data_IF_482693827132
#
_entry.id   IF_482693827132
#
_cell.length_a   1.000
_cell.length_b   1.000
_cell.length_c   1.000
_cell.angle_alpha   90.00
_cell.angle_beta   90.00
_cell.angle_gamma   90.00
#
_symmetry.space_group_name_H-M   'P 1'
#
loop_
_entity.id
_entity.type
_entity.pdbx_description
1 polymer ?
#
# COMPACT_ATOMS: atom_id res chain seq x y z
N UNK A 1 -19.05 0.40 -4.36
CA UNK A 1 -19.38 -0.82 -3.30
C UNK A 1 -18.74 -1.45 -3.57
N UNK A 2 -17.97 -2.17 -2.09
CA UNK A 2 -17.12 -3.53 -2.31
C UNK A 2 -18.10 -4.70 -1.67
N UNK A 3 -18.16 -5.67 -1.84
CA UNK A 3 -18.27 -6.93 -1.05
C UNK A 3 -17.12 -7.60 -0.46
N UNK A 4 -17.39 -8.27 0.93
CA UNK A 4 -16.88 -9.00 1.74
C UNK A 4 -17.31 -10.19 1.73
N UNK A 5 -16.26 -11.24 1.53
CA UNK A 5 -16.57 -12.47 1.91
C UNK A 5 -15.80 -13.21 3.02
N UNK A 6 -16.27 -13.63 3.97
CA UNK A 6 -15.23 -13.88 5.12
C UNK A 6 -15.38 -15.97 4.94
N UNK A 7 -13.90 -16.29 5.37
CA UNK A 7 -13.73 -17.83 5.05
C UNK A 7 -12.92 -17.89 6.33
N UNK A 8 -13.42 -19.13 6.95
CA UNK A 8 -12.38 -20.32 7.87
C UNK A 8 -11.74 -20.43 7.23
N UNK A 9 -10.33 -20.79 7.97
CA UNK A 9 -8.93 -20.98 7.37
C UNK A 9 -8.81 -22.28 8.50
N UNK A 10 -8.26 -23.52 7.49
CA UNK A 10 -7.90 -24.36 8.32
C UNK A 10 -6.04 -24.43 8.79
N UNK A 11 -5.56 -23.54 8.27
CA UNK A 11 -3.95 -23.34 7.79
C UNK A 11 -3.64 -21.86 7.47
N UNK A 12 -3.87 -21.31 8.28
CA UNK A 12 -3.32 -19.78 8.44
C UNK A 12 -2.12 -19.78 7.46
N UNK A 13 -0.88 -20.35 7.68
CA UNK A 13 0.66 -20.19 7.56
C UNK A 13 0.38 -20.19 6.07
N UNK A 14 0.10 -21.90 5.70
CA UNK A 14 0.15 -22.00 4.30
C UNK A 14 -1.08 -21.19 3.15
N UNK A 15 -2.00 -20.98 3.66
CA UNK A 15 -2.99 -19.80 2.70
C UNK A 15 -2.03 -18.63 2.54
N UNK A 16 -1.57 -18.11 3.69
CA UNK A 16 -0.69 -16.59 3.59
C UNK A 16 0.72 -17.27 2.53
N UNK A 17 1.15 -18.26 2.22
CA UNK A 17 2.29 -18.38 1.19
C UNK A 17 1.76 -18.43 -0.19
N UNK A 18 0.48 -19.04 0.15
CA UNK A 18 -0.52 -19.50 -1.15
C UNK A 18 -0.95 -18.39 -1.97
N UNK A 19 -1.80 -17.43 -0.76
CA UNK A 19 -1.83 -15.62 -1.37
C UNK A 19 -0.44 -14.99 -2.06
N UNK A 20 0.24 -14.98 -1.34
CA UNK A 20 1.32 -14.38 -1.93
C UNK A 20 2.13 -15.09 -2.79
N UNK A 21 2.15 -16.28 -3.66
CA UNK A 21 2.56 -16.67 -4.96
C UNK A 21 0.98 -16.22 -5.87
N UNK A 22 0.16 -16.56 -5.28
CA UNK A 22 -0.95 -15.90 -6.26
C UNK A 22 -1.09 -14.49 -6.65
N UNK A 23 -0.42 -13.66 -5.77
CA UNK A 23 -0.20 -12.05 -5.56
C UNK A 23 0.55 -11.96 -6.67
N UNK A 24 1.56 -12.51 -6.76
CA UNK A 24 2.55 -12.14 -7.91
C UNK A 24 2.17 -12.49 -9.16
N UNK A 25 1.37 -12.61 -9.88
CA UNK A 25 0.41 -12.82 -11.28
C UNK A 25 0.01 -11.40 -11.42
N UNK A 26 0.34 -10.18 -10.39
CA UNK A 26 -0.84 -9.04 -10.37
C UNK A 26 0.56 -8.04 -10.77
N UNK A 27 0.48 -7.03 -11.30
CA UNK A 27 1.65 -6.15 -11.44
C UNK A 27 1.53 -5.06 -10.67
N UNK A 28 0.41 -4.43 -9.64
CA UNK A 28 0.62 -4.18 -8.56
C UNK A 28 0.15 -4.81 -7.62
N UNK A 29 1.05 -5.10 -6.37
CA UNK A 29 0.64 -6.23 -5.43
C UNK A 29 1.47 -5.43 -3.96
N UNK A 30 0.64 -5.11 -3.04
CA UNK A 30 1.34 -4.94 -1.33
C UNK A 30 0.93 -6.23 -1.14
N UNK A 31 2.23 -6.68 -0.01
CA UNK A 31 1.84 -7.83 0.93
C UNK A 31 2.23 -7.15 2.05
N UNK A 32 1.56 -6.81 2.95
CA UNK A 32 1.94 -6.63 4.91
C UNK A 32 1.37 -7.70 5.18
N UNK A 33 2.74 -7.40 6.25
CA UNK A 33 2.88 -9.04 7.16
C UNK A 33 3.46 -8.25 8.51
N UNK A 34 2.28 -8.91 9.71
CA UNK A 34 2.94 -8.76 11.10
C UNK A 34 3.90 -9.24 11.61
N UNK A 35 4.66 -10.60 10.80
CA UNK A 35 5.70 -11.15 10.93
C UNK A 35 4.94 -12.03 12.29
N UNK A 36 4.20 -12.02 13.05
CA UNK A 36 3.66 -12.28 14.87
C UNK A 36 4.39 -11.90 15.36
N UNK A 37 4.42 -10.14 15.25
CA UNK A 37 4.64 -9.01 15.82
C UNK A 37 3.26 -8.94 17.00
N UNK A 38 3.59 -9.13 18.21
CA UNK A 38 2.34 -8.90 19.08
C UNK A 38 2.29 -7.49 19.50
N UNK A 39 1.14 -6.84 18.30
CA UNK A 39 -0.06 -6.06 18.66
C UNK A 39 -0.49 -5.77 19.28
N UNK A 40 -0.93 -4.67 20.13
CA UNK A 40 -2.21 -4.30 21.14
C UNK A 40 -3.36 -3.66 20.44
N UNK A 41 -2.98 -3.69 19.23
CA UNK A 41 -3.96 -2.62 18.50
C UNK A 41 -4.03 -2.95 17.01
N UNK A 42 -3.31 -4.51 16.64
CA UNK A 42 -3.72 -4.69 15.42
C UNK A 42 -4.99 -5.66 15.44
N UNK A 43 -5.42 -5.48 13.58
CA UNK A 43 -6.90 -6.09 13.41
C UNK A 43 -6.43 -7.22 12.79
N UNK A 44 -5.37 -6.93 11.77
CA UNK A 44 -4.81 -8.10 10.84
C UNK A 44 -3.61 -8.54 10.96
N UNK A 45 -3.44 -9.66 10.88
CA UNK A 45 -1.75 -10.35 10.65
C UNK A 45 -1.45 -10.55 9.31
N UNK A 46 -1.76 -10.63 8.30
CA UNK A 46 -1.73 -9.85 7.33
C UNK A 46 -2.45 -9.21 5.99
N UNK A 47 -2.03 -8.28 5.05
CA UNK A 47 -2.68 -7.82 4.39
C UNK A 47 -2.03 -8.12 2.73
N UNK A 48 -3.08 -8.64 1.87
CA UNK A 48 -2.57 -8.76 0.58
C UNK A 48 -3.44 -7.49 -0.39
N UNK A 49 -3.06 -6.81 -0.78
CA UNK A 49 -3.94 -5.74 -1.88
C UNK A 49 -3.12 -6.58 -3.52
N UNK A 50 -4.29 -6.69 -4.29
CA UNK A 50 -3.38 -6.77 -5.47
C UNK A 50 -4.79 -5.61 -6.81
N UNK A 51 -4.23 -5.72 -8.24
CA UNK A 51 -4.92 -5.45 -9.31
C UNK A 51 -5.14 -3.89 -9.20
N UNK A 52 -4.63 -2.89 -9.52
CA UNK A 52 -4.90 -1.48 -9.17
C UNK A 52 -5.76 -1.35 -10.20
N UNK A 53 -7.00 -0.54 -9.43
CA UNK A 53 -8.11 0.45 -10.19
C UNK A 53 -7.41 1.43 -10.50
N UNK A 54 -7.16 2.56 -9.54
CA UNK A 54 -6.69 3.50 -10.37
C UNK A 54 -5.16 4.01 -9.00
N UNK A 55 -4.35 4.61 -9.56
CA UNK A 55 -3.32 5.13 -8.82
C UNK A 55 -2.64 6.76 -8.80
N UNK A 56 -1.76 7.24 -7.96
CA UNK A 56 -0.90 7.98 -8.17
C UNK A 56 0.29 7.71 -7.65
N UNK A 57 1.38 8.68 -9.00
CA UNK A 57 2.40 8.54 -8.41
C UNK A 57 3.00 10.02 -8.69
N UNK A 58 3.73 10.19 -7.57
CA UNK A 58 3.96 11.80 -7.52
C UNK A 58 5.87 12.04 -6.56
N UNK A 59 6.12 12.99 -7.11
CA UNK A 59 7.36 13.46 -6.30
C UNK A 59 6.92 14.10 -5.20
N UNK A 60 7.95 15.05 -4.53
CA UNK A 60 8.20 15.41 -3.20
C UNK A 60 7.00 16.90 -3.57
N UNK A 61 6.91 17.45 -4.37
CA UNK A 61 6.37 18.77 -4.53
C UNK A 61 4.70 18.85 -4.35
N UNK A 62 4.19 19.10 -3.48
CA UNK A 62 2.61 19.27 -3.22
C UNK A 62 1.96 17.62 -3.34
N UNK A 63 3.00 16.86 -2.76
CA UNK A 63 2.72 15.40 -2.70
C UNK A 63 1.39 14.72 -1.78
N UNK A 64 1.56 15.60 -0.29
CA UNK A 64 0.36 15.17 0.40
C UNK A 64 -1.28 15.47 0.01
N UNK A 65 -1.57 17.31 -0.42
CA UNK A 65 -2.66 17.81 -1.28
C UNK A 65 -3.38 16.83 -2.43
N UNK A 66 -2.04 16.72 -3.25
CA UNK A 66 -2.09 15.20 -4.52
C UNK A 66 -3.43 13.93 -3.35
N UNK A 67 -2.43 13.60 -2.36
CA UNK A 67 -2.81 12.26 -1.99
C UNK A 67 -3.86 12.32 -1.08
N UNK A 68 -4.57 13.67 -0.56
CA UNK A 68 -5.73 14.14 0.23
C UNK A 68 -6.75 14.11 -0.75
N UNK A 69 -6.50 14.87 -2.26
CA UNK A 69 -7.61 14.98 -3.51
C UNK A 69 -8.06 13.59 -4.07
N UNK A 70 -6.93 12.74 -3.82
CA UNK A 70 -6.98 10.92 -4.40
C UNK A 70 -7.71 10.47 -3.46
N UNK A 71 -7.40 11.05 -2.29
CA UNK A 71 -8.39 9.95 -0.84
C UNK A 71 -9.79 10.66 -1.43
N UNK A 72 -9.96 11.56 -1.27
CA UNK A 72 -11.31 12.23 -1.25
C UNK A 72 -12.02 11.36 -2.87
N UNK A 73 -11.63 11.17 -3.49
CA UNK A 73 -11.83 10.80 -4.83
C UNK A 73 -12.19 8.99 -4.71
N UNK A 74 -11.39 8.83 -4.67
CA UNK A 74 -11.42 7.30 -4.32
C UNK A 74 -12.50 6.38 -3.31
N UNK A 75 -12.62 6.82 -1.92
CA UNK A 75 -13.94 7.17 -1.26
C UNK A 75 -13.25 5.15 -0.59
N UNK A 76 -12.14 4.67 -0.72
CA UNK A 76 -12.00 3.85 -0.33
C UNK A 76 -10.61 2.94 0.40
N UNK A 77 -10.48 1.78 0.55
CA UNK A 77 -8.75 1.97 0.90
C UNK A 77 -7.82 1.88 0.07
N UNK A 78 -7.40 2.87 0.77
CA UNK A 78 -5.61 3.00 -0.06
C UNK A 78 -4.07 2.44 -0.10
N UNK A 79 -3.57 1.98 -0.78
CA UNK A 79 -2.39 0.94 -0.49
C UNK A 79 -1.64 1.82 -1.11
N UNK A 80 -0.05 2.18 -0.52
CA UNK A 80 1.25 2.38 -1.28
C UNK A 80 2.34 2.45 -0.22
N UNK A 81 3.40 3.64 -0.67
CA UNK A 81 3.71 3.96 -0.13
C UNK A 81 4.59 5.31 0.22
N UNK A 82 5.49 6.19 0.96
CA UNK A 82 6.04 7.13 1.19
C UNK A 82 7.23 7.06 1.78
N UNK A 83 7.36 8.14 0.52
CA UNK A 83 9.52 7.85 0.46
C UNK A 83 9.78 9.09 1.56
N UNK A 84 11.04 8.45 2.40
CA UNK A 84 11.52 9.57 3.03
C UNK A 84 11.45 11.03 2.57
N UNK A 85 11.87 11.27 1.02
CA UNK A 85 11.82 12.54 0.36
C UNK A 85 10.77 13.33 0.77
N UNK A 86 9.31 13.07 0.89
CA UNK A 86 8.38 13.70 1.16
C UNK A 86 8.04 14.63 2.44
N UNK A 87 9.51 14.27 3.03
CA UNK A 87 10.15 15.34 4.23
C UNK A 87 9.63 17.04 3.54
N UNK A 88 10.63 16.79 1.89
CA UNK A 88 10.52 18.12 1.01
C UNK A 88 9.20 19.09 1.42
N UNK A 89 8.18 18.64 1.18
CA UNK A 89 6.82 18.52 1.14
C UNK A 89 6.63 19.59 2.38
N UNK A 90 6.76 18.95 3.26
CA UNK A 90 6.55 20.00 4.31
C UNK A 90 7.23 20.86 5.27
N UNK A 91 8.68 20.33 4.95
CA UNK A 91 9.66 21.11 5.34
C UNK A 91 10.39 21.98 4.27
N UNK A 92 10.94 22.85 4.62
CA UNK A 92 12.01 23.53 3.45
C UNK A 92 13.59 22.86 3.39
N UNK A 93 13.63 21.41 2.99
CA UNK A 93 14.77 20.84 2.87
C UNK A 93 14.84 20.57 1.43
N UNK A 94 16.34 20.18 1.28
CA UNK A 94 17.25 20.17 -0.40
C UNK A 94 17.94 18.76 0.42
N UNK A 95 17.69 17.69 -0.40
CA UNK A 95 18.76 16.73 -0.15
C UNK A 95 19.58 16.61 -1.35
N UNK A 96 21.32 16.96 -0.89
CA UNK A 96 22.06 16.41 -1.95
C UNK A 96 22.47 14.88 -2.44
N UNK A 97 21.70 14.25 -1.83
CA UNK A 97 22.34 12.77 -2.04
C UNK A 97 22.01 12.21 -3.44
N UNK A 98 22.45 11.22 -4.03
CA UNK A 98 22.09 10.80 -5.23
C UNK A 98 21.17 9.71 -5.14
N UNK A 99 19.51 10.54 -6.42
CA UNK A 99 18.97 9.13 -6.11
C UNK A 99 19.39 8.33 -7.57
N UNK A 100 19.67 7.03 -7.05
CA UNK A 100 19.85 6.11 -7.59
C UNK A 100 18.63 5.37 -8.81
N UNK A 101 17.80 5.20 -7.65
CA UNK A 101 16.55 4.12 -7.99
C UNK A 101 15.20 4.86 -8.60
N UNK A 102 14.99 5.89 -8.75
CA UNK A 102 13.95 6.80 -9.31
C UNK A 102 12.52 6.41 -8.89
N UNK A 103 12.61 5.97 -7.87
CA UNK A 103 11.33 5.50 -7.09
C UNK A 103 10.13 6.91 -7.02
N UNK A 104 9.37 7.08 -7.45
CA UNK A 104 8.14 8.20 -6.90
C UNK A 104 8.43 8.07 -5.34
N UNK A 105 8.45 9.61 -4.91
CA UNK A 105 8.48 9.95 -3.40
C UNK A 105 6.68 9.27 -2.84
N UNK A 106 5.75 9.21 -3.70
CA UNK A 106 4.92 8.98 -3.09
C UNK A 106 4.49 7.97 -4.67
N UNK A 107 3.60 6.74 -4.18
CA UNK A 107 2.85 6.22 -4.79
C UNK A 107 2.09 5.46 -4.02
N UNK A 108 0.87 5.31 -4.36
CA UNK A 108 -0.22 4.86 -3.95
C UNK A 108 -1.83 4.68 -4.76
N UNK A 109 -2.22 3.63 -4.54
CA UNK A 109 -3.58 2.75 -5.54
C UNK A 109 -4.13 2.19 -4.69
N UNK A 110 -5.88 2.44 -5.21
CA UNK A 110 -6.85 1.67 -4.87
C UNK A 110 -7.04 0.23 -5.65
N UNK A 111 -7.24 -0.20 -5.16
CA UNK A 111 -7.71 -1.36 -5.59
C UNK A 111 -8.90 -2.45 -5.91
N UNK A 112 -8.68 -3.63 -6.70
CA UNK A 112 -10.31 -4.15 -7.31
C UNK A 112 -10.11 -5.20 -6.36
N UNK A 113 -8.91 -5.56 -5.54
CA UNK A 113 -9.32 -7.07 -4.48
C UNK A 113 -8.20 -7.09 -3.65
N UNK A 114 -8.63 -7.28 -2.41
CA UNK A 114 -7.72 -7.29 -0.78
C UNK A 114 -8.40 -8.29 -0.01
N UNK A 115 -7.08 -8.65 0.35
CA UNK A 115 -7.73 -9.56 1.36
C UNK A 115 -6.57 -9.25 2.54
N UNK A 116 -7.29 -10.05 3.94
CA UNK A 116 -6.86 -9.80 5.03
C UNK A 116 -7.14 -10.70 5.99
#
# INVERSE_FOLDING_TARGET
LRTSIFKDLQDPILFKKQLLAWGNQFREVIFLDSNHYPQQYSSYDCVLAVDAFTSIKTDSYNAFEDLKQYQCQARDWIFGYLSYDLKNDTEDLISKNRDGLFFPDLFSFNLKSYFY
#
